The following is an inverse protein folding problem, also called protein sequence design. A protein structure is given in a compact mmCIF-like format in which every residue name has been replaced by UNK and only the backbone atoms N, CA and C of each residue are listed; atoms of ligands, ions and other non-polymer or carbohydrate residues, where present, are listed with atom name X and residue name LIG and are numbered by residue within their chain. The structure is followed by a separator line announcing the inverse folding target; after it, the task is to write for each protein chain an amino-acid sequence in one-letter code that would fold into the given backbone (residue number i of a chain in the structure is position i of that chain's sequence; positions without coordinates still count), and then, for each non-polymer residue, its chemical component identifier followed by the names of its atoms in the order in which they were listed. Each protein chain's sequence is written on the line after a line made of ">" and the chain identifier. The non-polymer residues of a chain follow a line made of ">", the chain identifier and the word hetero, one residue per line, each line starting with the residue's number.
data_IF_657357467704
#
_entry.id   IF_657357467704
#
_cell.length_a   1.000
_cell.length_b   1.000
_cell.length_c   1.000
_cell.angle_alpha   90.00
_cell.angle_beta   90.00
_cell.angle_gamma   90.00
#
_symmetry.space_group_name_H-M   'P 1'
#
loop_
_entity.id
_entity.type
_entity.pdbx_description
1 polymer ?
#
# COMPACT_ATOMS: atom_id res chain seq x y z
N UNK A 1 14.40 -19.25 -12.90
CA UNK A 1 14.79 -20.64 -14.28
C UNK A 1 13.67 -21.03 -14.78
N UNK A 2 12.65 -21.09 -13.98
CA UNK A 2 11.33 -21.50 -14.38
C UNK A 2 10.73 -21.20 -15.72
N UNK A 3 10.88 -20.28 -15.64
CA UNK A 3 10.40 -19.14 -17.00
C UNK A 3 11.29 -20.43 -18.50
N UNK A 4 12.53 -20.24 -18.54
CA UNK A 4 13.25 -20.85 -19.11
C UNK A 4 12.89 -22.58 -19.68
N UNK A 5 12.74 -22.95 -18.41
CA UNK A 5 12.68 -24.56 -18.73
C UNK A 5 11.34 -24.57 -18.69
N UNK A 6 10.07 -23.67 -18.95
CA UNK A 6 9.00 -24.28 -18.98
C UNK A 6 8.01 -25.27 -18.08
N UNK A 7 8.65 -24.96 -17.06
CA UNK A 7 8.08 -25.58 -15.86
C UNK A 7 6.49 -25.31 -15.42
N UNK A 8 5.76 -26.40 -15.06
CA UNK A 8 4.51 -25.68 -14.62
C UNK A 8 4.44 -25.89 -13.15
N UNK A 9 4.56 -23.97 -12.74
CA UNK A 9 4.05 -23.87 -11.34
C UNK A 9 2.61 -24.35 -10.73
N UNK A 10 3.13 -24.48 -9.11
CA UNK A 10 1.54 -24.92 -8.22
C UNK A 10 1.16 -23.62 -7.67
N UNK A 11 0.18 -23.17 -7.98
CA UNK A 11 -0.68 -22.21 -6.90
C UNK A 11 0.11 -21.77 -5.92
N UNK A 12 0.47 -22.58 -5.30
CA UNK A 12 1.27 -22.19 -4.06
C UNK A 12 2.84 -21.81 -3.90
N UNK A 13 3.13 -22.36 -4.98
CA UNK A 13 4.60 -22.17 -5.56
C UNK A 13 4.71 -20.32 -5.73
N UNK A 14 3.45 -19.92 -6.75
CA UNK A 14 3.58 -19.05 -7.79
C UNK A 14 3.55 -17.65 -6.58
N UNK A 15 2.50 -17.69 -5.12
CA UNK A 15 2.06 -17.09 -4.54
C UNK A 15 3.50 -16.67 -3.60
N UNK A 16 4.06 -18.06 -3.27
CA UNK A 16 5.82 -17.87 -2.40
C UNK A 16 6.83 -17.18 -3.18
N UNK A 17 6.44 -17.46 -4.59
CA UNK A 17 7.68 -16.34 -5.36
C UNK A 17 7.37 -14.92 -5.87
N UNK A 18 5.64 -14.60 -5.37
CA UNK A 18 5.16 -13.38 -5.77
C UNK A 18 4.45 -13.43 -7.12
N UNK A 19 4.36 -14.07 -7.83
CA UNK A 19 4.34 -14.20 -8.94
C UNK A 19 2.01 -13.71 -8.78
N UNK A 20 1.92 -14.11 -7.48
CA UNK A 20 0.58 -13.86 -7.80
C UNK A 20 0.14 -13.88 -6.04
N UNK A 21 -0.57 -12.59 -6.05
CA UNK A 21 -0.64 -12.39 -4.57
C UNK A 21 -1.75 -13.19 -3.31
N UNK A 22 -2.46 -13.59 -3.90
CA UNK A 22 -3.35 -14.91 -3.08
C UNK A 22 -3.73 -15.60 -3.61
N UNK A 23 -4.26 -16.99 -3.15
CA UNK A 23 -4.68 -17.93 -3.91
C UNK A 23 -6.10 -18.00 -2.37
N UNK A 24 -7.54 -18.18 -3.78
CA UNK A 24 -8.89 -17.89 -2.95
C UNK A 24 -9.22 -19.40 -3.74
N UNK A 25 -10.41 -20.34 -2.49
CA UNK A 25 -10.67 -21.36 -2.65
C UNK A 25 -11.83 -21.36 -3.56
N UNK A 26 -12.25 -20.02 -4.04
CA UNK A 26 -13.34 -19.57 -5.01
C UNK A 26 -13.23 -19.29 -6.33
N UNK A 27 -14.39 -18.71 -6.97
CA UNK A 27 -13.75 -17.92 -8.13
C UNK A 27 -12.66 -16.72 -7.75
N UNK A 28 -11.49 -16.70 -8.66
CA UNK A 28 -10.91 -15.76 -8.18
C UNK A 28 -11.04 -14.15 -8.65
N UNK A 29 -12.39 -14.25 -9.95
CA UNK A 29 -13.23 -12.98 -10.50
C UNK A 29 -13.76 -12.31 -9.37
N UNK A 30 -14.53 -13.04 -8.51
CA UNK A 30 -14.98 -12.47 -7.13
C UNK A 30 -14.08 -11.98 -6.00
N UNK A 31 -13.26 -12.65 -6.02
CA UNK A 31 -12.14 -11.79 -5.09
C UNK A 31 -11.47 -10.77 -6.02
N UNK A 32 -11.17 -10.57 -7.01
CA UNK A 32 -10.80 -9.49 -7.57
C UNK A 32 -11.50 -8.66 -7.93
N UNK A 33 -12.94 -8.87 -7.84
CA UNK A 33 -14.15 -7.31 -7.79
C UNK A 33 -13.90 -6.79 -6.40
N UNK A 34 -13.97 -7.69 -5.50
CA UNK A 34 -14.17 -6.89 -3.71
C UNK A 34 -12.93 -6.11 -3.72
N UNK A 35 -11.29 -6.46 -4.17
CA UNK A 35 -10.21 -5.65 -4.38
C UNK A 35 -10.60 -4.44 -5.18
N UNK A 36 -10.94 -4.51 -6.49
CA UNK A 36 -11.03 -3.18 -7.32
C UNK A 36 -12.04 -2.68 -6.43
N UNK A 37 -13.67 -2.91 -5.97
CA UNK A 37 -14.38 -2.77 -5.16
C UNK A 37 -13.66 -1.20 -3.84
N UNK A 38 -12.84 -2.25 -3.16
CA UNK A 38 -11.94 -1.05 -2.29
C UNK A 38 -10.96 -0.18 -3.03
N UNK A 39 -10.56 -0.75 -3.83
CA UNK A 39 -9.69 0.74 -4.41
C UNK A 39 -10.26 1.80 -5.18
N UNK A 40 -11.62 1.40 -5.57
CA UNK A 40 -12.33 2.41 -6.35
C UNK A 40 -12.84 3.37 -5.35
N UNK A 41 -12.45 3.66 -4.02
CA UNK A 41 -12.89 4.32 -3.11
C UNK A 41 -11.74 5.14 -2.54
N UNK A 42 -10.56 4.65 -3.49
CA UNK A 42 -9.54 5.86 -3.60
C UNK A 42 -9.76 6.79 -4.81
N UNK A 43 -9.34 8.07 -4.44
CA UNK A 43 -8.81 8.85 -5.55
C UNK A 43 -7.82 8.03 -6.88
N UNK A 44 -8.36 8.44 -7.89
CA UNK A 44 -7.19 8.30 -9.37
C UNK A 44 -6.18 9.15 -8.68
N UNK A 45 -5.76 10.33 -8.39
CA UNK A 45 -4.65 10.69 -8.16
C UNK A 45 -3.85 10.02 -7.15
N UNK A 46 -4.31 9.94 -6.03
CA UNK A 46 -3.83 9.02 -5.10
C UNK A 46 -3.09 7.42 -5.69
N UNK A 47 -3.50 6.86 -6.05
CA UNK A 47 -3.65 5.56 -6.86
C UNK A 47 -2.37 5.65 -7.54
N UNK A 48 -2.29 6.76 -9.04
CA UNK A 48 -1.52 7.30 -9.53
C UNK A 48 0.14 7.50 -9.14
N UNK A 49 -0.06 8.58 -7.92
CA UNK A 49 1.23 8.67 -7.25
C UNK A 49 1.69 7.44 -6.90
N UNK A 50 1.20 6.63 -6.27
CA UNK A 50 1.75 5.36 -5.39
C UNK A 50 2.59 4.71 -6.56
N UNK A 51 1.32 4.25 -7.32
CA UNK A 51 1.90 2.87 -8.74
C UNK A 51 3.12 4.31 -9.58
N UNK A 52 3.30 5.37 -9.48
CA UNK A 52 4.38 5.65 -9.94
C UNK A 52 5.83 5.95 -8.53
N UNK A 53 5.41 5.71 -7.57
CA UNK A 53 6.06 5.89 -6.36
C UNK A 53 7.02 4.41 -6.50
N UNK A 54 6.04 3.31 -6.54
CA UNK A 54 6.19 1.97 -6.65
C UNK A 54 7.41 1.48 -7.78
N UNK A 55 6.73 2.51 -9.05
CA UNK A 55 7.82 1.93 -10.23
C UNK A 55 8.95 2.55 -10.38
N UNK A 56 9.23 3.79 -9.82
CA UNK A 56 10.24 4.48 -9.63
C UNK A 56 11.44 3.96 -8.51
N UNK A 57 10.90 2.61 -7.01
CA UNK A 57 11.55 2.64 -5.88
C UNK A 57 12.93 1.42 -6.49
N UNK A 58 12.36 0.99 -7.88
CA UNK A 58 13.77 0.34 -8.20
C UNK A 58 14.89 0.74 -8.64
N UNK A 59 14.41 1.54 -9.78
CA UNK A 59 15.12 2.50 -10.55
C UNK A 59 16.04 4.04 -9.96
N UNK A 60 15.39 4.65 -8.59
CA UNK A 60 15.61 5.76 -8.27
C UNK A 60 16.76 5.78 -7.26
N UNK A 61 17.59 6.18 -7.13
CA UNK A 61 18.69 6.07 -5.84
C UNK A 61 17.75 7.21 -4.50
N UNK A 62 17.97 6.34 -3.10
CA UNK A 62 16.88 6.58 -1.85
C UNK A 62 16.73 8.27 -1.94
N UNK A 63 17.74 8.90 -1.95
CA UNK A 63 17.25 10.43 -1.98
C UNK A 63 16.47 11.03 -2.68
N UNK A 64 16.70 10.61 -3.59
CA UNK A 64 15.40 11.08 -5.25
C UNK A 64 14.33 10.79 -4.78
N UNK A 65 13.97 9.40 -4.58
CA UNK A 65 12.95 8.55 -4.02
C UNK A 65 12.21 9.03 -2.93
N UNK A 66 12.82 9.44 -2.49
CA UNK A 66 12.51 10.28 -0.72
C UNK A 66 11.71 11.86 -1.09
N UNK A 67 12.67 12.22 -1.82
CA UNK A 67 12.12 13.50 -2.37
C UNK A 67 10.73 14.02 -3.29
N UNK A 68 10.74 13.12 -4.17
CA UNK A 68 9.82 13.02 -5.08
C UNK A 68 8.22 12.16 -4.01
N UNK A 69 8.12 11.32 -3.75
CA UNK A 69 7.59 11.13 -2.27
C UNK A 69 6.76 12.15 -1.70
N UNK A 70 8.01 12.85 -1.05
CA UNK A 70 7.36 14.16 -0.38
C UNK A 70 6.46 15.77 -1.19
N UNK A 71 7.25 15.69 -2.68
CA UNK A 71 6.60 16.37 -3.17
C UNK A 71 4.99 16.02 -3.86
N UNK A 72 5.10 14.38 -4.54
CA UNK A 72 3.94 14.16 -4.78
C UNK A 72 2.39 13.94 -3.31
N UNK A 73 2.78 13.82 -2.02
CA UNK A 73 2.51 13.77 -0.76
C UNK A 73 1.77 15.20 -0.37
N UNK A 74 2.57 16.42 -0.94
CA UNK A 74 2.46 17.42 -0.63
C UNK A 74 1.25 18.26 -1.94
N UNK A 75 1.38 17.67 -2.50
CA UNK A 75 -0.11 17.68 -3.59
C UNK A 75 -0.94 17.42 -3.08
N UNK A 76 -1.14 15.95 -3.11
CA UNK A 76 -2.11 15.71 -2.55
C UNK A 76 -2.71 16.04 -0.99
N UNK A 77 -2.00 16.58 -0.44
CA UNK A 77 -2.42 17.39 0.91
C UNK A 77 -3.31 18.26 0.76
N UNK A 78 -3.16 18.77 -0.48
CA UNK A 78 -3.79 20.35 -0.62
C UNK A 78 -5.20 19.98 -1.63
N UNK A 79 -5.49 18.98 -1.93
CA UNK A 79 -6.82 18.27 -2.21
C UNK A 79 -8.03 18.23 -1.82
N UNK A 80 -9.35 18.78 -1.96
CA UNK A 80 -10.23 18.67 -1.56
C UNK A 80 -10.31 17.02 -0.58
N UNK A 81 -10.33 16.17 -1.76
CA UNK A 81 -10.47 14.87 -0.80
C UNK A 81 -9.33 14.30 0.49
N UNK A 82 -8.12 15.07 0.45
CA UNK A 82 -7.52 14.39 1.34
C UNK A 82 -7.39 15.63 2.45
N UNK A 83 -7.99 16.84 2.69
CA UNK A 83 -8.47 17.91 3.68
C UNK A 83 -9.81 17.48 4.14
N UNK A 84 -10.67 16.81 3.46
CA UNK A 84 -11.83 16.14 3.89
C UNK A 84 -11.55 15.11 4.83
N UNK A 85 -10.76 13.84 4.24
CA UNK A 85 -9.94 12.97 5.36
C UNK A 85 -9.64 13.17 6.33
N UNK A 86 -8.71 14.36 6.59
CA UNK A 86 -7.75 14.71 7.77
C UNK A 86 -9.14 15.18 8.92
N UNK A 87 -9.94 16.02 8.25
CA UNK A 87 -10.99 16.53 9.09
C UNK A 87 -12.29 15.48 10.11
N UNK A 88 -12.45 14.14 9.02
CA UNK A 88 -13.10 13.37 9.23
C UNK A 88 -12.08 12.49 10.62
N UNK A 89 -11.20 12.43 9.93
CA UNK A 89 -9.74 11.88 11.21
C UNK A 89 -10.02 12.48 12.35
N UNK A 90 -9.72 13.99 11.88
CA UNK A 90 -9.71 14.82 13.62
C UNK A 90 -11.25 14.18 14.19
N UNK A 91 -12.00 14.53 13.74
CA UNK A 91 -13.42 14.67 14.85
C UNK A 91 -13.58 12.57 15.29
N UNK A 92 -13.01 11.41 14.38
CA UNK A 92 -13.03 10.69 14.77
C UNK A 92 -12.14 10.42 16.73
N UNK A 93 -10.95 11.09 16.14
CA UNK A 93 -9.76 11.18 17.53
C UNK A 93 -10.39 11.73 18.89
N UNK A 94 -11.64 13.18 18.56
CA UNK A 94 -11.96 13.99 19.23
C UNK A 94 -12.74 13.13 20.27
N UNK A 95 -13.68 12.69 19.25
CA UNK A 95 -14.61 12.06 20.04
C UNK A 95 -14.58 10.37 20.72
N UNK A 96 -13.63 10.05 20.23
CA UNK A 96 -12.68 8.64 21.15
C UNK A 96 -11.22 9.09 21.63
N UNK A 97 -10.99 9.17 22.89
CA UNK A 97 -10.06 9.24 23.19
C UNK A 97 -9.11 8.12 23.57
N UNK A 98 -9.50 7.02 23.29
CA UNK A 98 -8.88 5.78 23.29
C UNK A 98 -7.84 4.84 22.63
N UNK A 99 -7.88 6.05 21.64
CA UNK A 99 -6.67 5.63 20.77
C UNK A 99 -5.37 6.14 21.02
N UNK A 100 -4.77 6.31 21.77
CA UNK A 100 -2.74 6.30 22.10
C UNK A 100 -2.86 5.84 21.74
N UNK A 101 -1.64 6.06 20.74
CA UNK A 101 -0.74 5.16 19.87
C UNK A 101 0.49 4.92 21.19
N UNK A 102 0.91 3.76 21.43
CA UNK A 102 1.41 3.33 22.56
C UNK A 102 2.74 3.27 21.51
N UNK A 103 3.40 4.19 21.30
CA UNK A 103 5.15 3.76 21.06
C UNK A 103 5.31 3.19 21.62
N UNK A 104 5.58 1.92 22.19
CA UNK A 104 6.49 1.05 22.79
C UNK A 104 8.06 0.59 22.22
N UNK A 105 8.46 1.58 23.13
CA UNK A 105 10.03 1.84 22.81
C UNK A 105 10.46 0.23 23.05
N UNK A 106 10.81 -0.48 22.55
CA UNK A 106 11.61 -1.56 22.56
C UNK A 106 13.29 -1.39 23.15
N UNK A 107 13.09 -1.48 24.28
CA UNK A 107 14.46 -1.23 25.33
C UNK A 107 15.21 -2.22 24.61
N UNK A 108 16.62 -2.19 23.52
CA UNK A 108 17.54 -3.01 23.27
C UNK A 108 18.65 -2.93 24.44
N UNK A 109 18.16 -3.82 25.19
CA UNK A 109 18.78 -5.03 26.01
C UNK A 109 20.13 -5.30 25.27
N UNK A 110 21.31 -4.76 25.42
CA UNK A 110 23.02 -5.33 25.26
C UNK A 110 23.62 -6.09 26.50
N UNK A 111 23.22 -7.05 26.14
CA UNK A 111 24.47 -8.20 26.87
C UNK A 111 25.24 -8.70 26.48
#
# INVERSE_FOLDING_TARGET
>A
MHILMGDPLTPREAERKGLVHEIVSGKALDRAMEIAERLSLHTLESVAYIKRLVRNATETPLAQGLALERNLFLKLCITEPALACMRSYEQENITSPSRSIVVEARSVNHD
#
